data_IF_967932831181
#
_entry.id   IF_967932831181
#
_cell.length_a   1.000
_cell.length_b   1.000
_cell.length_c   1.000
_cell.angle_alpha   90.00
_cell.angle_beta   90.00
_cell.angle_gamma   90.00
#
_symmetry.space_group_name_H-M   'P 1'
#
loop_
_entity.id
_entity.type
_entity.pdbx_description
1 polymer ?
#
# COMPACT_ATOMS: atom_id res chain seq x y z
N UNK A 1 12.43 18.87 -22.96
CA UNK A 1 11.39 17.60 -21.75
C UNK A 1 10.00 17.60 -22.55
N UNK A 2 9.64 16.38 -21.95
CA UNK A 2 8.46 16.01 -22.18
C UNK A 2 7.75 16.52 -21.25
N UNK A 3 6.16 17.58 -21.35
CA UNK A 3 5.04 17.56 -20.46
C UNK A 3 4.68 16.30 -19.38
N UNK A 4 5.26 16.35 -18.02
CA UNK A 4 4.40 15.60 -17.45
C UNK A 4 3.06 15.14 -17.55
N UNK A 5 2.59 13.55 -17.51
CA UNK A 5 1.78 13.11 -17.38
C UNK A 5 0.94 13.61 -16.35
N UNK A 6 -0.18 13.57 -16.08
CA UNK A 6 -1.31 13.30 -14.53
C UNK A 6 -2.10 12.78 -14.39
N UNK A 7 -2.42 11.68 -13.89
CA UNK A 7 -3.47 10.66 -13.93
C UNK A 7 -4.16 11.15 -12.38
N UNK A 8 -5.19 12.03 -12.71
CA UNK A 8 -6.56 12.13 -11.46
C UNK A 8 -7.80 11.44 -11.91
N UNK A 9 -8.29 10.91 -10.90
CA UNK A 9 -9.65 10.33 -10.23
C UNK A 9 -10.76 11.36 -10.00
N UNK A 10 -11.93 11.02 -10.92
CA UNK A 10 -13.21 11.67 -10.53
C UNK A 10 -13.54 11.07 -8.79
N UNK A 11 -12.72 10.27 -8.38
CA UNK A 11 -13.21 9.48 -6.93
C UNK A 11 -12.03 8.89 -6.52
N UNK A 12 -12.07 8.33 -5.26
CA UNK A 12 -11.15 7.41 -4.69
C UNK A 12 -11.79 6.04 -5.48
N UNK A 13 -10.79 5.35 -5.24
CA UNK A 13 -10.65 3.93 -6.11
C UNK A 13 -10.93 3.82 -7.74
N UNK A 14 -10.80 4.79 -8.22
CA UNK A 14 -11.06 4.71 -9.64
C UNK A 14 -10.10 4.47 -10.47
N UNK A 15 -9.21 3.85 -9.95
CA UNK A 15 -7.79 3.13 -10.32
C UNK A 15 -6.45 4.26 -11.19
N UNK A 16 -6.63 4.68 -10.44
CA UNK A 16 -5.54 5.92 -10.75
C UNK A 16 -4.17 5.62 -10.82
N UNK A 17 -3.83 4.54 -9.32
CA UNK A 17 -2.59 3.97 -9.19
C UNK A 17 -2.13 3.19 -9.88
N UNK A 18 -3.47 2.09 -10.44
CA UNK A 18 -3.57 1.41 -11.57
C UNK A 18 -3.06 1.44 -13.12
N UNK A 19 -3.42 2.80 -13.37
CA UNK A 19 -2.99 3.15 -14.53
C UNK A 19 -1.38 3.84 -14.60
N UNK A 20 -1.50 4.86 -13.68
CA UNK A 20 0.14 4.91 -13.33
C UNK A 20 1.14 4.04 -13.95
N UNK A 21 0.82 2.85 -12.93
CA UNK A 21 1.58 1.48 -12.97
C UNK A 21 1.73 1.32 -14.52
N UNK A 22 0.66 0.86 -14.74
CA UNK A 22 0.52 0.63 -16.32
C UNK A 22 1.42 1.69 -17.37
N UNK A 23 0.83 3.09 -17.44
CA UNK A 23 2.36 4.03 -17.96
C UNK A 23 3.80 3.96 -17.73
N UNK A 24 4.03 4.07 -16.16
CA UNK A 24 5.58 3.18 -15.82
C UNK A 24 5.68 2.10 -16.68
N UNK A 25 5.11 0.83 -16.64
CA UNK A 25 5.75 0.48 -17.52
C UNK A 25 5.66 0.04 -18.92
N UNK A 26 4.59 0.91 -19.39
CA UNK A 26 4.75 0.86 -21.09
C UNK A 26 5.20 2.02 -21.25
N UNK A 27 5.98 2.96 -20.63
CA UNK A 27 7.47 3.68 -20.86
C UNK A 27 8.44 3.18 -21.06
N UNK A 28 8.80 2.81 -19.54
CA UNK A 28 9.88 1.80 -19.48
C UNK A 28 10.15 0.64 -20.51
N UNK A 29 9.06 -0.34 -21.31
CA UNK A 29 8.97 -0.91 -22.23
C UNK A 29 9.63 -0.17 -23.81
N UNK A 30 9.26 0.50 -23.55
CA UNK A 30 9.53 1.56 -24.75
C UNK A 30 11.26 2.39 -24.65
N UNK A 31 11.65 1.90 -24.02
CA UNK A 31 13.19 2.33 -23.29
C UNK A 31 13.01 4.05 -23.02
N UNK A 32 11.75 4.52 -22.75
CA UNK A 32 11.58 5.78 -21.99
C UNK A 32 12.08 5.96 -20.44
N UNK A 33 12.78 6.94 -20.09
CA UNK A 33 13.62 6.92 -18.86
C UNK A 33 12.40 7.47 -18.20
N UNK A 34 11.78 6.92 -17.23
CA UNK A 34 10.44 7.43 -16.90
C UNK A 34 10.37 7.44 -15.07
N UNK A 35 9.63 8.11 -14.77
CA UNK A 35 9.78 8.53 -13.10
C UNK A 35 8.19 8.25 -12.77
N UNK A 36 8.10 7.52 -11.93
CA UNK A 36 6.58 8.18 -11.42
C UNK A 36 6.71 9.37 -10.04
N UNK A 37 5.44 10.00 -9.83
CA UNK A 37 5.53 10.66 -8.62
C UNK A 37 4.29 11.04 -8.01
N UNK A 38 3.62 11.22 -6.91
CA UNK A 38 2.87 11.41 -6.13
C UNK A 38 3.40 12.44 -4.96
N UNK A 39 2.68 13.69 -5.24
CA UNK A 39 3.06 15.01 -4.44
C UNK A 39 2.72 14.66 -2.80
N UNK A 40 1.61 13.91 -2.67
CA UNK A 40 1.63 13.47 -1.07
C UNK A 40 0.27 12.09 -1.25
N UNK A 41 0.78 11.51 -0.42
CA UNK A 41 0.01 10.11 -0.51
C UNK A 41 -0.36 9.77 1.24
N UNK A 42 -1.67 9.51 1.50
CA UNK A 42 -2.21 8.81 2.79
C UNK A 42 -2.05 7.71 2.39
N UNK A 43 -1.47 6.43 3.12
CA UNK A 43 -1.79 5.65 3.59
C UNK A 43 -0.87 4.87 4.79
N UNK A 44 -1.15 3.84 5.33
CA UNK A 44 -0.17 3.22 6.25
C UNK A 44 0.10 2.05 5.60
N UNK A 45 0.20 1.71 4.51
CA UNK A 45 1.04 0.49 3.38
C UNK A 45 2.30 1.79 3.24
N UNK A 46 3.31 1.15 3.28
CA UNK A 46 4.75 1.77 3.08
C UNK A 46 5.97 0.60 2.70
N UNK A 47 6.83 0.99 1.94
CA UNK A 47 8.10 0.30 1.88
C UNK A 47 9.15 0.91 2.12
N UNK A 48 10.27 0.44 1.42
CA UNK A 48 12.10 0.60 2.41
C UNK A 48 12.10 1.48 0.93
N UNK A 49 13.47 2.45 0.45
CA UNK A 49 13.56 2.78 -0.60
C UNK A 49 15.33 1.79 -0.24
N UNK A 50 15.84 1.28 -1.04
CA UNK A 50 17.74 0.97 -1.17
C UNK A 50 18.12 2.19 -0.05
N UNK A 51 18.30 3.16 0.19
CA UNK A 51 18.98 4.37 0.85
C UNK A 51 18.19 4.08 2.22
N UNK A 52 17.26 3.40 1.92
CA UNK A 52 16.79 3.33 3.67
C UNK A 52 15.78 4.59 4.07
N UNK A 53 15.04 5.35 3.09
CA UNK A 53 13.83 6.06 2.89
C UNK A 53 12.68 5.08 3.08
N UNK A 54 12.02 5.73 3.61
CA UNK A 54 10.13 5.55 3.72
C UNK A 54 9.26 5.72 2.22
N UNK A 55 8.98 5.24 1.58
CA UNK A 55 7.93 5.37 0.55
C UNK A 55 6.83 4.67 1.09
N UNK A 56 5.53 5.48 0.20
CA UNK A 56 4.34 4.96 -0.15
C UNK A 56 4.58 3.50 -0.79
N UNK A 57 3.48 2.71 -1.43
CA UNK A 57 4.11 0.93 -1.48
C UNK A 57 3.44 1.39 -2.56
N UNK A 58 2.37 1.84 -2.99
CA UNK A 58 2.07 1.98 -4.56
C UNK A 58 3.05 2.87 -5.42
N UNK A 59 4.01 4.03 -4.92
CA UNK A 59 4.68 4.90 -5.62
C UNK A 59 6.18 3.86 -5.73
N UNK A 60 6.55 2.99 -4.81
CA UNK A 60 7.46 1.92 -4.59
C UNK A 60 7.01 0.91 -6.07
N UNK A 61 5.69 0.73 -6.17
CA UNK A 61 5.57 -0.32 -6.96
C UNK A 61 5.43 0.03 -8.35
N UNK A 62 4.95 1.39 -8.95
CA UNK A 62 5.03 2.14 -9.96
C UNK A 62 7.08 2.50 -10.35
N UNK A 63 7.81 2.69 -8.86
CA UNK A 63 9.30 2.65 -9.03
C UNK A 63 9.65 1.52 -10.13
N UNK A 64 9.06 0.34 -9.88
CA UNK A 64 9.46 -1.23 -10.05
C UNK A 64 9.14 -0.91 -11.48
N UNK A 65 7.77 -0.72 -11.73
CA UNK A 65 7.12 -0.54 -12.75
C UNK A 65 8.13 0.22 -14.05
N UNK A 66 8.63 1.21 -13.43
CA UNK A 66 9.63 1.86 -14.07
C UNK A 66 11.07 1.74 -14.40
N UNK A 67 10.84 0.28 -14.13
CA UNK A 67 12.11 0.00 -13.86
C UNK A 67 13.04 0.47 -13.18
N UNK A 68 13.14 1.14 -12.20
CA UNK A 68 13.98 1.89 -11.59
C UNK A 68 14.20 1.83 -10.15
N UNK A 69 15.24 2.39 -9.42
CA UNK A 69 15.20 2.29 -8.03
C UNK A 69 14.23 2.79 -7.44
N UNK A 70 13.27 2.70 -6.54
CA UNK A 70 12.49 3.95 -5.70
C UNK A 70 13.17 4.89 -5.13
N UNK A 71 12.44 5.73 -5.09
CA UNK A 71 13.28 7.12 -4.07
C UNK A 71 12.72 7.98 -3.52
N UNK A 72 12.56 8.70 -2.46
CA UNK A 72 11.62 9.62 -1.66
C UNK A 72 11.07 10.44 -2.44
N UNK A 73 11.93 11.23 -3.45
CA UNK A 73 11.21 12.36 -3.99
C UNK A 73 10.41 12.02 -5.31
N UNK A 74 10.08 10.45 -4.82
CA UNK A 74 8.88 10.08 -6.28
C UNK A 74 7.59 10.06 -5.24
N UNK A 75 7.47 9.96 -4.23
CA UNK A 75 6.83 10.55 -2.89
C UNK A 75 6.83 11.67 -1.72
N UNK A 76 6.93 12.45 -1.97
CA UNK A 76 8.20 13.57 -1.28
C UNK A 76 7.32 13.13 0.44
N UNK A 77 5.92 13.43 0.16
CA UNK A 77 5.22 13.68 1.50
C UNK A 77 4.42 12.58 1.46
N UNK A 78 4.73 11.87 2.83
CA UNK A 78 3.55 10.07 2.91
C UNK A 78 2.91 10.93 4.16
N UNK A 79 1.45 10.90 4.56
CA UNK A 79 0.37 10.68 5.68
C UNK A 79 0.50 9.62 5.81
N UNK A 80 0.94 8.90 7.24
CA UNK A 80 0.68 8.14 7.79
C UNK A 80 -0.59 8.41 8.99
N UNK A 81 -2.04 7.67 8.87
CA UNK A 81 -3.29 8.36 10.05
C UNK A 81 -2.44 7.47 11.13
N UNK A 82 -2.91 7.92 12.12
CA UNK A 82 -2.97 7.21 13.93
C UNK A 82 -3.41 7.54 14.62
N UNK A 83 -4.62 8.22 13.89
CA UNK A 83 -6.27 8.50 14.95
C UNK A 83 -6.99 9.25 13.83
N UNK A 84 -8.44 9.45 13.91
CA UNK A 84 -9.05 10.44 13.23
C UNK A 84 -8.38 11.76 12.85
N UNK A 85 -8.41 12.10 13.79
CA UNK A 85 -7.37 13.82 13.30
C UNK A 85 -6.16 13.88 13.35
N UNK A 86 -5.49 12.74 13.54
CA UNK A 86 -3.83 12.86 13.54
C UNK A 86 -3.32 11.65 12.60
N UNK A 87 -2.33 11.98 11.97
CA UNK A 87 -1.15 11.66 11.08
C UNK A 87 0.04 11.78 11.43
N UNK A 88 0.87 10.92 11.56
CA UNK A 88 2.51 10.97 11.39
C UNK A 88 2.89 11.33 9.86
N UNK A 89 3.31 12.68 9.26
CA UNK A 89 4.11 13.13 8.58
C UNK A 89 5.58 12.55 8.38
N UNK A 90 5.80 11.70 7.18
CA UNK A 90 7.27 11.67 6.51
C UNK A 90 7.47 11.96 5.19
N UNK A 91 8.53 13.36 5.32
CA UNK A 91 9.15 13.99 4.47
C UNK A 91 10.23 13.67 4.15
N UNK A 92 10.64 13.20 2.35
CA UNK A 92 11.23 12.66 2.05
C UNK A 92 12.04 11.70 2.40
N UNK A 93 10.69 10.91 3.08
CA UNK A 93 11.25 9.36 3.72
C UNK A 93 11.73 9.54 5.30
N UNK A 94 11.73 10.55 5.60
CA UNK A 94 11.80 10.93 7.40
C UNK A 94 10.68 11.33 8.24
N UNK A 95 10.47 10.90 9.57
CA UNK A 95 9.94 11.31 10.37
C UNK A 95 10.15 12.58 10.50
N UNK A 96 8.97 13.68 10.53
CA UNK A 96 9.09 15.02 10.48
C UNK A 96 7.85 15.56 11.86
N UNK A 97 8.63 15.71 12.96
CA UNK A 97 7.96 15.20 14.07
C UNK A 97 7.39 16.87 13.83
N UNK A 98 7.50 18.18 14.00
CA UNK A 98 7.51 19.67 13.37
C UNK A 98 6.34 19.90 13.04
N UNK A 99 6.71 19.15 11.73
CA UNK A 99 5.09 19.05 10.84
C UNK A 99 3.80 18.45 11.24
N UNK A 100 4.41 16.93 11.70
CA UNK A 100 3.16 16.26 12.24
C UNK A 100 2.34 16.90 13.46
N UNK A 101 3.05 17.81 14.47
CA UNK A 101 2.67 18.66 15.52
C UNK A 101 2.09 19.38 14.79
N UNK A 102 1.91 20.19 13.76
CA UNK A 102 1.28 21.51 13.26
C UNK A 102 -0.45 21.11 12.53
N UNK A 103 -1.06 22.52 12.98
CA UNK A 103 -2.59 22.21 12.49
C UNK A 103 -2.48 21.78 10.96
N UNK A 104 -3.55 20.91 10.08
CA UNK A 104 -3.63 20.78 9.15
C UNK A 104 -3.17 21.43 7.77
N UNK A 105 -4.05 23.02 8.27
CA UNK A 105 -3.59 24.27 7.19
C UNK A 105 -2.14 25.10 7.07
N UNK A 106 -1.13 24.68 8.40
CA UNK A 106 -0.21 25.31 8.44
C UNK A 106 0.87 24.66 7.93
N UNK A 107 1.08 22.98 8.01
CA UNK A 107 1.80 22.38 6.99
C UNK A 107 1.76 23.17 5.65
N UNK A 108 0.66 23.13 4.75
CA UNK A 108 0.65 23.06 3.39
C UNK A 108 1.51 24.09 2.93
N UNK A 109 1.75 25.24 3.02
CA UNK A 109 2.86 26.10 2.57
C UNK A 109 4.03 25.33 2.88
N UNK A 110 4.85 25.05 3.60
CA UNK A 110 5.87 23.95 3.66
C UNK A 110 6.07 22.72 2.88
N UNK A 111 4.81 22.09 3.16
CA UNK A 111 4.91 20.86 2.39
C UNK A 111 5.04 20.84 0.95
N UNK A 112 4.95 22.43 0.51
CA UNK A 112 4.94 23.03 -1.04
C UNK A 112 5.77 23.10 -1.64
N UNK A 113 6.89 23.48 -0.68
CA UNK A 113 7.96 23.46 -1.33
C UNK A 113 8.74 22.74 -1.25
N UNK A 114 8.43 21.60 -0.60
CA UNK A 114 9.07 20.49 -0.74
C UNK A 114 8.82 19.31 -1.84
N UNK A 115 7.15 19.52 -1.82
CA UNK A 115 6.79 19.04 -3.34
C UNK A 115 7.70 19.57 -4.53
N UNK A 116 7.65 20.58 -4.72
CA UNK A 116 7.93 21.58 -6.28
C UNK A 116 9.70 21.04 -6.15
N UNK A 117 10.07 21.01 -5.20
CA UNK A 117 11.84 20.71 -5.08
C UNK A 117 11.92 19.37 -5.91
N UNK A 118 11.03 18.53 -5.22
CA UNK A 118 10.93 16.92 -5.43
C UNK A 118 10.87 16.95 -7.06
N UNK A 119 9.35 17.17 -7.34
CA UNK A 119 9.06 17.85 -8.48
C UNK A 119 10.04 17.94 -9.87
N UNK A 120 10.51 19.11 -9.73
CA UNK A 120 11.34 19.40 -11.10
C UNK A 120 13.12 18.72 -10.68
N UNK A 121 12.89 18.23 -9.50
CA UNK A 121 14.59 17.07 -9.90
C UNK A 121 14.15 16.04 -10.46
N UNK A 122 13.32 15.84 -10.40
CA UNK A 122 12.29 14.26 -10.94
C UNK A 122 12.27 15.01 -12.97
N UNK A 123 11.50 15.75 -12.73
CA UNK A 123 11.76 16.38 -14.27
C UNK A 123 12.95 16.34 -14.75
N UNK A 124 14.09 16.73 -14.29
CA UNK A 124 15.65 17.37 -14.62
C UNK A 124 16.00 15.92 -15.01
N UNK A 125 16.25 14.74 -14.02
CA UNK A 125 16.35 13.73 -14.33
C UNK A 125 15.79 12.72 -15.45
N UNK A 126 14.69 12.83 -15.13
CA UNK A 126 14.09 11.82 -16.45
C UNK A 126 13.26 12.61 -17.29
N UNK A 127 13.01 11.31 -18.50
CA UNK A 127 12.59 12.21 -20.13
C UNK A 127 11.30 12.54 -19.84
N UNK A 128 10.92 11.45 -18.72
CA UNK A 128 9.21 11.17 -18.66
C UNK A 128 8.71 11.08 -17.11
N UNK A 129 7.67 12.32 -16.69
CA UNK A 129 7.38 12.12 -15.09
C UNK A 129 5.87 11.61 -14.97
N UNK A 130 5.68 10.46 -14.85
CA UNK A 130 3.85 10.19 -14.58
C UNK A 130 3.10 10.50 -13.18
N UNK A 131 2.53 11.48 -12.93
CA UNK A 131 2.22 12.06 -11.77
C UNK A 131 0.75 11.54 -11.46
N UNK A 132 0.65 10.78 -10.39
CA UNK A 132 -0.62 10.28 -9.94
C UNK A 132 -1.47 11.50 -8.81
N UNK A 133 -2.25 11.99 -8.95
CA UNK A 133 -3.34 12.86 -8.11
C UNK A 133 -3.68 11.73 -6.89
N UNK A 134 -4.45 12.52 -5.83
CA UNK A 134 -4.82 12.19 -4.73
C UNK A 134 -6.70 12.48 -4.89
N UNK A 135 -7.40 11.49 -4.27
CA UNK A 135 -8.90 11.20 -4.02
C UNK A 135 -8.97 12.11 -5.71
N UNK A 136 -9.86 13.42 -5.74
CA UNK A 136 -10.53 13.79 -7.11
C UNK A 136 -10.05 15.43 -6.57
N UNK A 137 -10.09 16.29 -7.97
CA UNK A 137 -9.71 17.77 -7.98
C UNK A 137 -10.85 18.22 -7.72
N UNK A 138 -11.94 17.66 -8.01
CA UNK A 138 -13.33 18.20 -7.84
C UNK A 138 -13.64 18.61 -6.07
N UNK A 139 -12.75 17.68 -5.42
CA UNK A 139 -12.87 18.51 -3.81
C UNK A 139 -12.74 19.98 -3.42
N UNK A 140 -14.07 20.02 -3.38
CA UNK A 140 -14.14 22.16 -3.48
C UNK A 140 -13.92 23.09 -2.60
N UNK A 141 -14.29 21.72 -1.48
CA UNK A 141 -13.76 22.13 0.12
C UNK A 141 -12.48 22.08 0.55
N UNK A 142 -11.25 21.09 -0.37
CA UNK A 142 -10.46 21.05 -0.29
C UNK A 142 -9.24 22.10 -1.30
N UNK A 143 -9.98 23.05 -2.17
CA UNK A 143 -9.12 23.42 -3.25
C UNK A 143 -8.11 24.42 -2.64
N UNK A 144 -8.35 24.91 -1.39
CA UNK A 144 -7.10 25.98 -1.04
C UNK A 144 -5.93 25.43 -0.25
N UNK A 145 -5.72 24.27 0.00
CA UNK A 145 -4.84 23.84 0.58
C UNK A 145 -4.54 22.33 0.06
N UNK A 146 -5.10 22.05 -1.55
CA UNK A 146 -4.72 21.52 -2.33
C UNK A 146 -3.27 21.50 -3.12
N UNK A 147 -2.41 20.59 -2.61
CA UNK A 147 -0.91 20.29 -2.67
C UNK A 147 -0.67 18.96 -3.71
N UNK A 148 -1.36 18.22 -4.30
CA UNK A 148 -1.71 17.31 -4.83
C UNK A 148 -2.13 17.03 -6.09
N UNK A 149 -3.58 17.62 -6.75
CA UNK A 149 -4.08 17.47 -7.74
C UNK A 149 -3.88 18.98 -8.91
N UNK A 150 -4.70 19.65 -9.06
CA UNK A 150 -4.76 20.77 -10.27
C UNK A 150 -3.28 21.96 -9.96
N UNK A 151 -2.86 22.39 -8.42
CA UNK A 151 -1.91 22.80 -7.86
C UNK A 151 -0.69 22.33 -8.60
N UNK A 152 -0.51 20.80 -8.62
CA UNK A 152 0.30 20.53 -9.07
C UNK A 152 0.66 20.19 -10.79
N UNK A 153 -0.32 20.01 -11.24
CA UNK A 153 -0.86 20.04 -12.85
C UNK A 153 -0.36 21.23 -13.18
N UNK A 154 -0.94 22.41 -12.55
CA UNK A 154 -0.69 23.73 -12.83
C UNK A 154 0.90 24.36 -12.50
N UNK A 155 1.65 24.19 -12.12
CA UNK A 155 3.00 24.34 -11.48
C UNK A 155 3.84 23.21 -12.32
N UNK A 156 3.55 22.52 -13.08
CA UNK A 156 4.05 21.73 -14.20
C UNK A 156 3.75 21.98 -15.90
N UNK A 157 2.83 22.41 -15.66
CA UNK A 157 1.80 22.70 -16.89
C UNK A 157 1.44 21.06 -17.78
N UNK A 158 1.26 20.28 -16.64
CA UNK A 158 1.17 18.66 -17.27
C UNK A 158 -0.27 18.46 -18.14
N UNK A 159 -0.02 17.69 -18.57
CA UNK A 159 -1.34 16.78 -19.68
C UNK A 159 -2.05 16.07 -18.89
N UNK A 160 -3.14 16.40 -18.14
CA UNK A 160 -4.06 15.64 -17.31
C UNK A 160 -5.60 14.77 -17.76
N UNK A 161 -5.44 13.68 -17.72
CA UNK A 161 -6.39 12.81 -18.10
C UNK A 161 -7.26 12.22 -16.59
N UNK A 162 -8.08 12.35 -16.53
CA UNK A 162 -9.40 11.82 -15.42
C UNK A 162 -10.06 10.52 -16.11
N UNK A 163 -9.66 10.40 -14.55
CA UNK A 163 -10.30 8.35 -14.83
C UNK A 163 -11.58 8.51 -14.00
N UNK A 164 -12.69 7.63 -14.58
CA UNK A 164 -13.74 6.83 -13.63
C UNK A 164 -13.68 5.70 -13.60
N UNK A 165 -14.14 5.34 -12.46
CA UNK A 165 -14.54 3.72 -12.51
C UNK A 165 -16.39 3.57 -13.13
N UNK A 166 -16.26 2.43 -14.22
CA UNK A 166 -16.99 2.08 -14.78
C UNK A 166 -18.06 1.22 -14.09
N UNK A 167 -17.53 0.51 -13.44
CA UNK A 167 -18.41 -0.70 -13.02
C UNK A 167 -19.12 -0.11 -12.09
N UNK A 168 -19.05 0.88 -11.16
CA UNK A 168 -19.20 1.32 -9.70
C UNK A 168 -21.19 2.28 -10.95
N UNK A 169 -21.24 2.54 -11.89
CA UNK A 169 -22.41 3.15 -12.70
C UNK A 169 -21.41 4.60 -12.45
N UNK A 170 -22.35 5.65 -13.18
CA UNK A 170 -22.43 7.11 -12.87
C UNK A 170 -21.13 7.76 -13.90
N UNK A 171 -20.11 6.82 -14.34
CA UNK A 171 -18.64 7.60 -14.86
C UNK A 171 -18.75 8.76 -15.83
N UNK A 172 -19.65 8.68 -16.55
CA UNK A 172 -20.01 9.76 -17.37
C UNK A 172 -20.44 11.12 -16.57
N UNK A 173 -21.87 10.92 -15.76
CA UNK A 173 -21.83 11.98 -15.34
C UNK A 173 -20.58 12.48 -14.04
N UNK A 174 -19.66 11.22 -13.23
CA UNK A 174 -18.18 11.61 -12.39
C UNK A 174 -17.29 12.16 -13.45
N UNK A 175 -16.96 12.30 -14.83
CA UNK A 175 -16.39 13.18 -15.72
C UNK A 175 -16.95 14.06 -15.85
N UNK A 176 -18.28 14.36 -16.22
CA UNK A 176 -18.14 16.03 -16.82
C UNK A 176 -18.62 16.52 -15.71
N UNK A 177 -19.25 16.05 -14.40
CA UNK A 177 -19.13 17.15 -13.08
C UNK A 177 -17.45 17.35 -12.70
N UNK A 178 -16.72 16.18 -12.39
CA UNK A 178 -15.56 16.54 -12.10
C UNK A 178 -15.09 17.73 -12.73
N UNK A 179 -14.95 17.54 -14.10
CA UNK A 179 -14.57 18.78 -15.23
C UNK A 179 -15.14 19.86 -15.20
N UNK A 180 -16.37 19.91 -14.87
CA UNK A 180 -17.18 21.48 -14.70
C UNK A 180 -17.03 22.10 -13.33
N UNK A 181 -16.50 21.40 -12.51
CA UNK A 181 -15.79 21.71 -10.77
C UNK A 181 -14.69 22.42 -11.45
N UNK A 182 -13.68 22.42 -12.25
CA UNK A 182 -12.86 22.62 -12.18
C UNK A 182 -12.77 24.31 -13.28
N UNK A 183 -11.52 24.98 -12.54
CA UNK A 183 -11.80 26.63 -13.35
C UNK A 183 -11.29 26.49 -14.57
N UNK A 184 -11.53 27.37 -15.22
CA UNK A 184 -11.11 27.59 -17.34
C UNK A 184 -10.20 27.34 -17.33
N UNK A 185 -8.76 27.65 -16.61
CA UNK A 185 -7.37 27.55 -16.98
C UNK A 185 -6.99 26.31 -16.37
N UNK A 186 -7.74 25.75 -15.40
CA UNK A 186 -7.68 23.96 -14.93
C UNK A 186 -7.99 22.70 -16.02
N UNK A 187 -9.23 23.09 -16.42
CA UNK A 187 -10.24 22.44 -18.03
C UNK A 187 -8.67 22.03 -19.11
N UNK A 188 -8.27 23.60 -19.72
CA UNK A 188 -7.30 23.49 -20.74
C UNK A 188 -6.10 22.87 -20.19
N UNK A 189 -5.58 22.38 -19.07
CA UNK A 189 -4.86 21.27 -19.44
C UNK A 189 -5.62 20.17 -19.21
N UNK A 190 -6.89 19.62 -19.28
CA UNK A 190 -7.12 18.69 -19.56
C UNK A 190 -7.70 17.94 -20.63
N UNK A 191 -6.93 16.68 -21.02
CA UNK A 191 -6.74 16.15 -22.23
C UNK A 191 -6.83 15.06 -22.56
N UNK A 192 -7.66 13.97 -21.97
CA UNK A 192 -8.60 13.14 -21.78
C UNK A 192 -9.23 12.61 -20.77
N UNK A 193 -10.22 11.74 -21.16
CA UNK A 193 -10.87 10.93 -20.29
C UNK A 193 -10.83 9.28 -20.35
N UNK A 194 -10.78 8.33 -19.33
CA UNK A 194 -10.34 7.31 -19.08
C UNK A 194 -11.19 6.93 -18.69
N UNK A 195 -12.04 5.83 -19.55
CA UNK A 195 -13.22 4.51 -18.63
C UNK A 195 -12.17 3.61 -18.18
N UNK A 196 -11.89 3.37 -16.54
CA UNK A 196 -11.65 2.13 -15.93
C UNK A 196 -12.83 1.20 -15.59
N UNK A 197 -12.03 -0.46 -15.35
CA UNK A 197 -12.88 -1.19 -14.83
C UNK A 197 -13.70 -2.02 -15.57
N UNK A 198 -13.78 -1.68 -17.13
CA UNK A 198 -14.62 -1.80 -18.21
C UNK A 198 -15.18 -3.78 -18.37
N UNK A 199 -16.31 -3.60 -18.25
CA UNK A 199 -16.70 -5.52 -18.59
C UNK A 199 -18.22 -4.99 -19.12
N UNK A 200 -17.87 -6.30 -20.30
CA UNK A 200 -18.84 -6.68 -20.93
C UNK A 200 -18.49 -6.26 -22.65
N UNK A 201 -19.68 -5.48 -23.71
CA UNK A 201 -19.65 -5.53 -25.06
C UNK A 201 -19.40 -3.81 -24.97
N UNK A 202 -18.24 -3.40 -25.75
CA UNK A 202 -18.28 -1.88 -25.55
C UNK A 202 -19.27 -1.44 -26.43
N UNK A 203 -19.88 -2.11 -27.52
CA UNK A 203 -21.17 -1.86 -28.48
C UNK A 203 -22.28 -1.67 -27.47
N UNK A 204 -22.14 -1.84 -26.12
CA UNK A 204 -23.22 -1.41 -24.93
C UNK A 204 -23.30 0.24 -24.58
N UNK A 205 -21.80 0.74 -25.42
CA UNK A 205 -21.75 2.25 -24.70
C UNK A 205 -22.65 2.72 -25.84
N UNK A 206 -22.68 2.49 -26.43
CA UNK A 206 -23.66 3.33 -27.86
C UNK A 206 -23.02 4.54 -27.84
N UNK A 207 -23.13 5.92 -28.16
CA UNK A 207 -22.98 7.17 -28.27
C UNK A 207 -22.94 7.95 -26.97
N UNK A 208 -22.24 7.02 -25.93
CA UNK A 208 -21.80 7.80 -24.68
C UNK A 208 -20.65 8.60 -24.47
N UNK A 209 -19.89 7.90 -25.26
CA UNK A 209 -18.41 8.99 -25.67
C UNK A 209 -18.39 9.82 -25.94
N UNK A 210 -19.32 9.84 -27.59
CA UNK A 210 -19.49 10.69 -28.19
C UNK A 210 -20.34 12.28 -27.51
N UNK A 211 -21.35 11.70 -26.81
CA UNK A 211 -22.29 12.75 -25.73
C UNK A 211 -21.23 13.58 -24.61
N UNK A 212 -20.43 12.95 -24.19
CA UNK A 212 -19.27 13.18 -23.59
C UNK A 212 -18.61 14.43 -24.34
N UNK A 213 -17.92 13.46 -25.35
CA UNK A 213 -17.17 15.22 -26.27
C UNK A 213 -17.84 15.93 -26.73
N UNK A 214 -18.97 16.00 -27.01
CA UNK A 214 -19.77 17.08 -27.43
C UNK A 214 -19.98 18.17 -26.30
N UNK A 215 -19.92 17.86 -25.52
CA UNK A 215 -20.07 18.71 -23.67
C UNK A 215 -18.80 19.19 -23.40
N UNK A 216 -17.93 18.74 -23.45
CA UNK A 216 -16.46 19.19 -23.24
C UNK A 216 -15.64 19.41 -23.93
N UNK A 217 -15.71 19.00 -25.28
CA UNK A 217 -14.67 19.04 -25.94
C UNK A 217 -13.49 17.96 -26.05
N UNK A 218 -13.71 17.22 -24.97
CA UNK A 218 -12.42 16.13 -24.48
C UNK A 218 -12.43 14.99 -25.23
N UNK A 219 -11.78 14.26 -25.25
CA UNK A 219 -12.23 12.74 -26.28
C UNK A 219 -12.01 11.48 -25.22
N UNK A 220 -12.45 10.35 -25.08
CA UNK A 220 -12.18 9.27 -23.99
C UNK A 220 -11.09 8.74 -24.97
N UNK A 221 -9.74 8.65 -23.88
CA UNK A 221 -8.46 8.32 -25.05
C UNK A 221 -8.37 6.37 -24.30
N UNK A 222 -9.02 6.72 -23.67
CA UNK A 222 -8.53 4.53 -23.10
C UNK A 222 -9.95 4.11 -22.49
N UNK A 223 -10.47 2.95 -22.91
CA UNK A 223 -11.42 2.00 -22.80
C UNK A 223 -10.83 1.25 -21.53
N UNK A 224 -10.63 1.22 -20.22
CA UNK A 224 -9.33 -0.17 -19.87
C UNK A 224 -10.26 -1.10 -19.10
N UNK A 225 -10.08 -2.31 -19.61
CA UNK A 225 -11.36 -3.39 -18.95
C UNK A 225 -10.85 -4.07 -17.88
N UNK A 226 -12.26 -4.32 -16.94
CA UNK A 226 -11.24 -4.97 -15.68
C UNK A 226 -10.85 -6.49 -15.71
N UNK A 227 -9.81 -6.30 -15.34
CA UNK A 227 -8.54 -7.72 -15.47
C UNK A 227 -8.51 -7.90 -14.09
N UNK A 228 -8.25 -9.28 -13.60
CA UNK A 228 -7.18 -9.93 -12.31
C UNK A 228 -5.95 -9.25 -12.49
N UNK A 229 -5.65 -9.05 -11.67
CA UNK A 229 -4.00 -8.70 -11.52
C UNK A 229 -3.26 -9.17 -10.11
N UNK A 230 -2.20 -9.47 -10.02
CA UNK A 230 -1.60 -9.26 -8.48
C UNK A 230 -0.78 -8.27 -8.65
N UNK A 231 -0.91 -7.30 -8.83
CA UNK A 231 -0.48 -6.22 -7.80
C UNK A 231 -1.05 -6.03 -7.04
N UNK A 232 -0.58 -4.85 -5.92
CA UNK A 232 -1.18 -4.54 -4.07
C UNK A 232 -2.10 -3.50 -4.63
N UNK A 233 -3.40 -3.75 -4.40
CA UNK A 233 -4.29 -2.18 -3.88
C UNK A 233 -3.99 -1.37 -2.57
N UNK A 234 -4.06 -0.40 -2.90
CA UNK A 234 -3.30 0.31 -1.75
C UNK A 234 -4.41 0.27 -0.30
N UNK A 235 -6.00 0.28 -0.68
CA UNK A 235 -6.49 0.40 0.51
C UNK A 235 -7.67 -0.81 1.01
N UNK A 236 -7.57 -2.16 0.43
CA UNK A 236 -8.70 -2.89 0.34
C UNK A 236 -8.58 -4.22 0.24
N UNK A 237 -8.94 -4.65 1.55
CA UNK A 237 -9.36 -6.17 1.90
C UNK A 237 -10.58 -6.78 0.47
N UNK A 238 -10.42 -6.95 -0.68
CA UNK A 238 -11.09 -6.65 -1.38
C UNK A 238 -11.92 -8.35 -1.66
N UNK A 239 -10.89 -9.17 -1.01
CA UNK A 239 -11.22 -10.83 -1.00
C UNK A 239 -12.26 -10.99 0.82
N UNK A 240 -13.32 -11.07 1.08
CA UNK A 240 -13.88 -11.99 1.94
C UNK A 240 -13.91 -13.33 0.99
N UNK A 241 -12.39 -14.40 1.26
CA UNK A 241 -12.72 -15.55 1.28
C UNK A 241 -13.61 -16.22 2.32
N UNK A 242 -14.03 -17.43 2.10
CA UNK A 242 -14.63 -18.27 3.30
C UNK A 242 -13.59 -19.19 3.66
N UNK A 243 -12.96 -19.77 4.52
CA UNK A 243 -12.01 -21.18 4.44
C UNK A 243 -13.04 -22.25 3.84
N UNK A 244 -12.30 -22.74 3.13
CA UNK A 244 -12.34 -23.95 2.09
C UNK A 244 -12.23 -25.11 2.83
N UNK A 245 -13.00 -26.37 2.33
CA UNK A 245 -12.54 -27.85 2.46
C UNK A 245 -11.36 -28.28 1.69
N UNK A 246 -10.46 -28.92 2.27
CA UNK A 246 -9.17 -29.62 1.63
C UNK A 246 -8.36 -28.65 1.12
N UNK A 247 -8.28 -27.25 1.98
CA UNK A 247 -7.02 -26.12 1.55
C UNK A 247 -6.46 -25.61 2.91
N UNK A 248 -5.50 -24.76 3.04
CA UNK A 248 -4.46 -24.38 4.13
C UNK A 248 -5.42 -23.37 4.25
N UNK A 249 -6.09 -23.13 5.09
CA UNK A 249 -6.81 -21.53 5.65
C UNK A 249 -6.26 -21.30 6.60
N UNK A 250 -5.75 -19.99 6.18
CA UNK A 250 -5.14 -19.30 7.29
C UNK A 250 -6.01 -17.39 7.67
N UNK A 251 -6.33 -17.38 8.87
CA UNK A 251 -6.74 -16.39 9.37
C UNK A 251 -5.79 -15.27 9.17
N UNK A 252 -6.25 -14.02 8.90
CA UNK A 252 -5.76 -12.83 8.63
C UNK A 252 -6.46 -11.88 9.62
N UNK A 253 -5.75 -11.83 10.94
CA UNK A 253 -6.58 -10.22 12.39
C UNK A 253 -6.50 -9.25 11.48
N UNK A 254 -7.25 -8.74 11.27
CA UNK A 254 -7.57 -7.28 10.43
C UNK A 254 -8.24 -6.35 11.64
N UNK A 255 -7.22 -5.39 12.09
CA UNK A 255 -7.59 -4.51 13.17
C UNK A 255 -7.18 -3.01 12.85
N UNK A 256 -7.66 -1.87 13.48
CA UNK A 256 -7.84 -0.65 13.21
C UNK A 256 -6.56 -0.19 12.89
N UNK A 257 -6.08 0.53 12.09
CA UNK A 257 -4.67 0.94 11.83
C UNK A 257 -3.52 -0.32 11.33
N UNK A 258 -4.04 -1.76 11.16
CA UNK A 258 -3.60 -2.60 10.16
C UNK A 258 -2.73 -2.07 8.87
N UNK A 259 -1.11 -2.05 8.76
CA UNK A 259 -0.56 -1.55 7.38
C UNK A 259 0.06 -3.17 6.73
N UNK A 260 0.36 -2.74 5.76
CA UNK A 260 1.41 -3.71 4.80
C UNK A 260 0.50 -4.97 4.18
N UNK A 261 -0.51 -4.97 4.54
CA UNK A 261 -1.70 -6.00 4.35
C UNK A 261 -1.24 -6.83 3.16
N UNK A 262 -0.56 -6.17 1.87
CA UNK A 262 0.33 -6.53 0.86
C UNK A 262 0.90 -7.63 1.08
N UNK A 263 1.75 -7.48 2.02
CA UNK A 263 2.77 -8.92 2.48
C UNK A 263 2.25 -10.21 2.30
N UNK A 264 0.62 -10.10 2.58
CA UNK A 264 0.37 -11.55 2.27
C UNK A 264 -0.37 -11.99 1.21
N UNK A 265 -0.41 -11.31 0.18
CA UNK A 265 -0.32 -11.20 -1.10
C UNK A 265 0.25 -12.57 -1.97
N UNK A 266 1.17 -13.16 -1.34
CA UNK A 266 2.17 -14.30 -1.74
C UNK A 266 1.58 -15.53 -1.41
N UNK A 267 0.96 -15.78 -0.63
CA UNK A 267 0.17 -16.34 0.02
C UNK A 267 -1.29 -16.39 -0.31
N UNK A 268 -1.82 -15.70 -0.77
CA UNK A 268 -3.19 -15.55 -1.26
C UNK A 268 -3.22 -16.36 -2.88
N UNK A 269 -2.21 -16.00 -3.70
CA UNK A 269 -1.27 -16.72 -4.65
C UNK A 269 -1.03 -17.94 -5.21
N UNK A 270 -0.77 -18.84 -3.84
CA UNK A 270 -0.67 -20.58 -3.74
C UNK A 270 -2.14 -20.99 -3.80
N UNK A 271 -1.58 -21.98 -4.87
CA UNK A 271 -2.74 -23.45 -5.39
C UNK A 271 -2.75 -23.58 -3.54
N UNK A 272 -4.32 -24.13 -3.18
CA UNK A 272 -4.86 -24.54 -1.95
C UNK A 272 -4.42 -24.04 -0.70
N UNK A 273 -4.25 -22.84 -0.86
CA UNK A 273 -3.90 -21.23 -0.01
C UNK A 273 -5.20 -20.74 0.31
N UNK A 274 -6.16 -20.51 1.67
CA UNK A 274 -7.00 -19.56 1.36
C UNK A 274 -6.31 -18.56 2.96
N UNK A 275 -6.62 -17.21 2.43
CA UNK A 275 -5.93 -15.98 3.70
C UNK A 275 -7.53 -15.74 3.86
N UNK A 276 -7.82 -15.39 5.13
CA UNK A 276 -8.90 -15.22 5.27
C UNK A 276 -9.16 -13.69 6.78
N UNK A 277 -9.32 -12.86 5.97
CA UNK A 277 -9.56 -11.87 6.61
C UNK A 277 -10.37 -12.21 7.78
N UNK A 278 -10.43 -10.94 8.98
CA UNK A 278 -10.92 -11.64 10.43
C UNK A 278 -11.12 -10.47 11.12
N UNK A 279 -12.68 -9.47 10.80
CA UNK A 279 -12.42 -8.68 11.52
C UNK A 279 -13.31 -8.59 12.37
N UNK A 280 -13.67 -9.03 13.47
CA UNK A 280 -15.23 -9.42 14.23
C UNK A 280 -14.43 -10.58 15.22
N UNK A 281 -15.06 -10.77 16.15
CA UNK A 281 -15.01 -12.16 17.07
C UNK A 281 -15.55 -13.85 16.21
N UNK A 282 -14.71 -13.83 16.23
CA UNK A 282 -14.79 -16.19 15.68
C UNK A 282 -14.07 -16.37 15.59
N UNK A 283 -14.59 -17.87 15.73
CA UNK A 283 -13.69 -18.96 16.39
C UNK A 283 -12.30 -19.03 15.39
N UNK A 284 -10.87 -18.88 15.94
CA UNK A 284 -9.70 -19.15 15.16
C UNK A 284 -9.13 -20.26 15.11
N UNK A 285 -9.60 -21.55 15.99
CA UNK A 285 -8.87 -22.79 16.28
C UNK A 285 -9.43 -23.93 15.28
N UNK A 286 -10.48 -23.59 13.55
CA UNK A 286 -10.42 -23.88 12.38
C UNK A 286 -9.28 -23.99 11.83
N UNK A 287 -8.61 -22.89 11.87
CA UNK A 287 -7.50 -22.09 10.80
C UNK A 287 -6.29 -22.77 11.49
N UNK A 288 -5.15 -23.15 10.30
CA UNK A 288 -4.39 -23.60 10.43
C UNK A 288 -3.16 -22.59 10.93
N UNK A 289 -3.09 -21.76 10.56
CA UNK A 289 -2.29 -20.81 11.26
C UNK A 289 -3.20 -19.12 11.09
N UNK A 290 -2.50 -18.96 12.15
CA UNK A 290 -2.91 -16.69 12.58
C UNK A 290 -2.13 -16.00 12.25
N UNK A 291 -2.12 -15.05 11.42
CA UNK A 291 -1.45 -13.80 11.20
C UNK A 291 -1.80 -12.46 11.42
N UNK A 292 -0.72 -12.36 12.44
CA UNK A 292 -1.09 -10.41 12.64
C UNK A 292 0.19 -9.42 11.94
N UNK A 293 -1.02 -8.75 11.07
CA UNK A 293 -0.25 -7.66 10.53
C UNK A 293 0.50 -6.78 11.23
N UNK A 294 1.19 -5.73 10.52
CA UNK A 294 2.04 -4.59 11.00
C UNK A 294 0.61 -3.51 11.78
N UNK A 295 1.15 -2.83 12.12
CA UNK A 295 0.06 -1.88 13.05
C UNK A 295 1.14 -0.16 13.20
N UNK A 296 0.33 0.58 12.78
CA UNK A 296 0.98 2.06 13.06
C UNK A 296 0.01 2.41 14.77
N UNK A 297 -0.85 1.77 15.03
CA UNK A 297 -0.96 1.91 16.01
C UNK A 297 -1.05 0.79 17.11
N UNK A 298 -0.26 0.36 17.57
CA UNK A 298 -0.20 -1.02 18.06
C UNK A 298 -1.05 -1.21 19.75
N UNK A 299 -1.36 0.27 20.49
CA UNK A 299 -1.75 -0.19 21.33
C UNK A 299 -3.31 0.45 21.43
N UNK A 300 -3.42 0.85 20.15
CA UNK A 300 -4.88 1.12 19.59
C UNK A 300 -5.89 -0.23 19.25
N UNK A 301 -4.67 -0.73 18.28
CA UNK A 301 -4.64 -2.53 17.68
C UNK A 301 -5.40 -3.59 19.16
N UNK A 302 -4.13 -3.33 19.81
CA UNK A 302 -4.42 -4.03 21.10
C UNK A 302 -5.72 -3.68 22.06
N UNK A 303 -6.18 -2.88 22.16
CA UNK A 303 -7.60 -2.40 22.70
C UNK A 303 -8.78 -2.99 21.77
N UNK A 304 -8.97 -2.44 20.17
CA UNK A 304 -10.06 -3.07 19.87
C UNK A 304 -9.87 -4.96 19.84
N UNK A 305 -8.64 -5.40 19.76
CA UNK A 305 -8.50 -6.94 19.97
C UNK A 305 -9.29 -7.34 21.21
N UNK A 306 -8.96 -6.84 22.14
CA UNK A 306 -9.92 -6.65 23.57
C UNK A 306 -11.25 -6.43 23.41
N UNK A 307 -11.51 -5.09 23.12
CA UNK A 307 -13.15 -5.14 22.92
C UNK A 307 -14.17 -5.77 21.75
N UNK A 308 -13.09 -6.39 20.97
CA UNK A 308 -14.02 -6.97 20.16
C UNK A 308 -13.71 -8.71 20.54
N UNK A 309 -13.43 -9.53 21.61
CA UNK A 309 -13.25 -10.65 22.01
C UNK A 309 -12.13 -11.52 21.36
N UNK A 310 -11.62 -10.77 20.20
CA UNK A 310 -10.64 -11.38 19.24
C UNK A 310 -9.18 -11.98 20.09
N UNK A 311 -8.66 -11.07 21.17
CA UNK A 311 -7.43 -11.34 22.31
C UNK A 311 -8.03 -12.55 22.65
N UNK A 312 -9.14 -12.89 23.31
CA UNK A 312 -9.53 -14.55 24.20
C UNK A 312 -9.88 -15.17 23.03
N UNK A 313 -9.74 -15.45 21.53
CA UNK A 313 -9.52 -16.39 20.81
C UNK A 313 -8.78 -16.61 20.15
N UNK A 314 -7.22 -15.93 19.75
CA UNK A 314 -6.13 -15.87 19.97
C UNK A 314 -5.62 -16.79 20.75
N UNK A 315 -5.91 -16.14 22.02
CA UNK A 315 -4.94 -16.82 22.93
C UNK A 315 -5.44 -18.49 23.31
N UNK A 316 -7.00 -18.64 22.82
CA UNK A 316 -7.76 -19.91 22.87
C UNK A 316 -7.18 -20.80 21.97
N UNK A 317 -7.05 -20.50 20.97
CA UNK A 317 -6.40 -21.23 19.57
C UNK A 317 -4.78 -21.44 19.55
N UNK A 318 -3.88 -20.26 20.41
CA UNK A 318 -2.45 -21.21 20.20
C UNK A 318 -2.40 -21.79 21.61
N UNK A 319 -3.16 -21.86 22.71
CA UNK A 319 -3.42 -23.06 23.54
C UNK A 319 -3.69 -24.04 22.95
N UNK A 320 -4.11 -24.24 21.92
CA UNK A 320 -4.82 -25.33 20.91
C UNK A 320 -4.22 -26.17 20.10
N UNK A 321 -3.20 -25.31 19.89
CA UNK A 321 -1.78 -25.47 18.95
C UNK A 321 -1.59 -24.93 17.52
N UNK A 322 -2.67 -23.94 17.76
CA UNK A 322 -2.62 -23.49 16.38
C UNK A 322 -1.42 -22.56 16.41
N UNK A 323 -0.68 -22.40 15.30
CA UNK A 323 0.24 -21.17 15.01
C UNK A 323 -0.48 -19.98 14.94
N UNK A 324 0.59 -19.20 15.53
CA UNK A 324 0.62 -18.15 15.01
C UNK A 324 1.91 -17.17 14.38
N UNK A 325 1.49 -15.97 13.79
CA UNK A 325 3.36 -15.45 13.72
C UNK A 325 2.77 -13.70 13.18
N UNK A 326 3.20 -13.26 13.89
CA UNK A 326 3.17 -11.57 14.23
C UNK A 326 4.59 -10.75 13.76
N UNK A 327 3.54 -9.63 12.66
CA UNK A 327 4.95 -8.96 11.93
C UNK A 327 4.67 -7.49 12.37
N UNK A 328 6.32 -7.05 12.72
CA UNK A 328 6.33 -5.65 13.14
C UNK A 328 5.04 -4.78 14.55
N UNK A 329 4.47 -4.48 14.01
CA UNK A 329 3.46 -4.55 15.28
C UNK A 329 2.53 -5.60 15.49
N UNK A 330 2.19 -6.50 14.67
CA UNK A 330 2.12 -7.78 15.10
C UNK A 330 3.11 -8.89 15.94
N UNK A 331 4.26 -8.50 15.91
CA UNK A 331 5.37 -9.13 16.86
C UNK A 331 5.52 -8.00 18.19
N UNK A 332 5.09 -6.79 18.22
CA UNK A 332 4.63 -6.39 19.41
C UNK A 332 3.65 -6.78 20.37
N UNK A 333 2.21 -7.28 19.73
CA UNK A 333 1.16 -7.55 20.10
C UNK A 333 1.33 -8.76 20.61
N UNK A 334 2.09 -9.33 20.43
CA UNK A 334 2.22 -10.54 21.45
C UNK A 334 3.30 -10.89 22.18
N UNK A 335 4.27 -9.95 22.80
CA UNK A 335 4.82 -9.78 23.75
C UNK A 335 3.77 -9.48 25.25
N UNK A 336 4.86 -9.47 25.61
CA UNK A 336 3.82 -9.39 27.38
C UNK A 336 3.51 -7.45 27.30
N UNK A 337 4.49 -6.15 27.40
CA UNK A 337 3.87 -5.42 27.30
C UNK A 337 4.93 -4.61 26.19
N UNK A 338 3.84 -2.97 26.38
CA UNK A 338 4.74 -2.08 25.10
C UNK A 338 4.95 -0.93 26.34
N UNK A 339 5.55 -0.05 26.35
CA UNK A 339 6.14 1.19 26.99
C UNK A 339 6.48 1.81 25.75
N UNK A 340 5.43 2.98 26.23
CA UNK A 340 5.74 4.41 25.27
C UNK A 340 5.78 5.61 26.38
N UNK A 341 7.17 5.38 26.77
CA UNK A 341 7.62 6.58 27.23
C UNK A 341 7.35 8.29 26.64
N UNK A 342 7.49 8.37 25.32
CA UNK A 342 7.22 9.70 24.64
C UNK A 342 5.66 9.69 24.05
N UNK A 343 5.26 9.15 24.12
CA UNK A 343 3.78 9.33 23.95
C UNK A 343 3.56 9.08 22.38
N UNK A 344 4.14 8.01 21.40
CA UNK A 344 4.09 8.34 20.19
C UNK A 344 2.89 7.54 20.16
N UNK A 345 2.37 6.58 20.35
CA UNK A 345 0.92 6.07 20.49
C UNK A 345 -0.05 6.93 20.96
N UNK A 346 -0.17 5.64 22.20
CA UNK A 346 -1.52 6.09 23.02
C UNK A 346 -0.88 5.77 24.64
N UNK A 347 0.19 5.36 24.97
CA UNK A 347 0.68 5.17 26.23
C UNK A 347 1.20 3.72 26.52
N UNK A 348 1.63 3.26 27.83
CA UNK A 348 1.78 1.74 27.97
C UNK A 348 0.85 1.07 27.71
N UNK A 349 1.13 -0.05 27.48
CA UNK A 349 -0.14 -1.28 27.36
C UNK A 349 0.24 -2.65 27.61
N UNK A 350 -0.43 -3.50 28.24
CA UNK A 350 -0.29 -4.71 28.51
C UNK A 350 -0.16 -5.38 26.97
N UNK A 351 0.54 -6.54 26.86
CA UNK A 351 0.38 -6.89 25.49
C UNK A 351 -0.50 -8.57 25.17
N UNK A 352 -0.68 -9.32 23.99
CA UNK A 352 -1.28 -10.41 25.04
C UNK A 352 -0.45 -11.72 25.48
N UNK A 353 0.67 -11.26 25.71
CA UNK A 353 1.57 -12.26 26.46
C UNK A 353 1.95 -13.66 26.24
N UNK A 354 1.80 -13.93 24.94
CA UNK A 354 2.03 -15.43 24.26
C UNK A 354 3.90 -15.56 24.18
N UNK A 355 4.58 -13.85 23.95
CA UNK A 355 5.98 -13.96 24.23
C UNK A 355 6.44 -13.27 24.75
N UNK A 356 7.40 -14.08 25.23
CA UNK A 356 8.27 -13.23 26.51
C UNK A 356 9.19 -11.99 26.21
N UNK A 357 8.00 -10.96 25.41
CA UNK A 357 8.98 -9.91 24.70
C UNK A 357 8.17 -8.32 25.18
N UNK A 358 9.09 -7.34 26.23
CA UNK A 358 8.56 -6.25 25.91
C UNK A 358 9.70 -5.42 25.01
N UNK A 359 8.41 -4.54 24.18
CA UNK A 359 8.52 -3.69 23.32
C UNK A 359 8.60 -2.13 23.95
N UNK A 360 9.61 -1.22 23.79
CA UNK A 360 10.02 0.28 23.70
C UNK A 360 9.69 0.80 22.78
N UNK A 361 8.70 1.51 22.78
CA UNK A 361 8.45 2.62 21.25
C UNK A 361 9.29 3.96 21.42
N UNK A 362 10.72 4.13 20.75
CA UNK A 362 11.28 5.19 20.77
C UNK A 362 11.11 6.23 19.75
N UNK A 363 11.24 7.38 19.79
CA UNK A 363 11.25 8.49 18.34
C UNK A 363 11.86 8.43 17.30
N UNK A 364 13.55 7.77 17.36
CA UNK A 364 14.19 7.42 16.10
C UNK A 364 12.93 5.80 15.59
N UNK A 365 13.28 5.98 14.58
CA UNK A 365 12.18 5.14 13.87
C UNK A 365 13.46 4.22 12.92
N UNK A 366 13.17 2.97 13.06
CA UNK A 366 14.53 2.19 12.28
C UNK A 366 13.43 1.87 10.96
N UNK A 367 13.97 2.38 9.46
CA UNK A 367 13.87 1.86 8.20
C UNK A 367 15.06 1.65 7.94
N UNK A 368 15.08 0.33 7.10
CA UNK A 368 15.93 -0.32 6.47
C UNK A 368 15.62 -1.55 5.73
N UNK A 369 16.23 -1.53 4.11
CA UNK A 369 16.68 -2.96 3.49
C UNK A 369 17.06 -3.89 4.20
N UNK A 370 16.54 -4.99 4.39
CA UNK A 370 17.51 -6.65 5.19
C UNK A 370 17.58 -7.59 3.58
N UNK A 371 18.83 -8.27 4.34
CA UNK A 371 19.31 -10.11 4.04
C UNK A 371 19.30 -10.56 4.89
N UNK A 372 18.68 -11.39 4.97
CA UNK A 372 18.24 -12.28 6.88
C UNK A 372 18.85 -13.55 6.46
N UNK A 373 20.23 -13.55 7.04
CA UNK A 373 20.57 -15.16 6.98
C UNK A 373 19.96 -16.18 7.62
N UNK A 374 19.18 -17.10 6.64
CA UNK A 374 17.98 -18.25 7.28
C UNK A 374 18.50 -19.38 6.21
N UNK A 375 18.32 -20.76 7.06
CA UNK A 375 18.42 -22.13 6.34
C UNK A 375 19.76 -21.99 5.72
N UNK A 376 20.65 -21.50 5.54
CA UNK A 376 22.11 -21.56 4.26
C UNK A 376 21.49 -20.72 2.88
N UNK A 377 19.91 -19.89 2.56
CA UNK A 377 19.99 -19.20 2.12
C UNK A 377 19.47 -17.61 2.58
N UNK A 378 19.45 -16.33 2.32
CA UNK A 378 19.40 -15.09 2.40
C UNK A 378 17.91 -14.69 1.63
N UNK A 379 16.75 -14.15 3.13
CA UNK A 379 15.48 -13.59 2.96
C UNK A 379 15.99 -12.12 2.77
N UNK A 380 14.89 -11.48 1.54
CA UNK A 380 14.62 -10.47 1.27
C UNK A 380 13.72 -9.84 1.98
N UNK A 381 13.94 -8.83 2.15
CA UNK A 381 13.08 -7.75 3.15
C UNK A 381 13.10 -6.57 3.62
N UNK A 382 12.43 -5.69 4.60
CA UNK A 382 12.88 -4.27 5.42
C UNK A 382 12.48 -4.36 6.61
N UNK A 383 12.87 -3.43 7.43
CA UNK A 383 11.85 -3.07 8.73
C UNK A 383 11.73 -1.65 8.83
N UNK A 384 10.44 -1.38 9.37
CA UNK A 384 9.77 0.00 9.13
C UNK A 384 9.29 -0.08 10.94
N UNK A 385 9.51 0.27 11.92
CA UNK A 385 9.23 0.29 12.77
C UNK A 385 9.89 1.09 14.06
N UNK A 386 9.13 2.00 14.95
CA UNK A 386 9.56 2.84 16.42
C UNK A 386 9.92 1.91 17.77
N UNK A 387 9.32 0.28 17.33
CA UNK A 387 9.54 -0.37 18.40
C UNK A 387 10.95 -0.97 18.81
N UNK A 388 12.08 -1.04 20.04
CA UNK A 388 12.73 -1.96 20.27
C UNK A 388 12.22 -2.79 21.72
N UNK A 389 12.51 -3.71 20.81
CA UNK A 389 12.34 -5.21 21.65
C UNK A 389 13.40 -5.68 22.59
N UNK A 390 13.13 -6.30 23.45
CA UNK A 390 14.09 -7.29 24.60
C UNK A 390 13.28 -7.82 24.91
N UNK A 391 14.05 -9.09 24.80
CA UNK A 391 13.93 -10.30 24.81
C UNK A 391 14.05 -11.33 26.16
N UNK A 392 13.13 -11.73 26.77
CA UNK A 392 13.01 -12.47 28.00
C UNK A 392 13.65 -13.96 27.98
N UNK A 393 14.06 -14.59 29.28
CA UNK A 393 14.28 -15.85 29.12
C UNK A 393 13.93 -16.96 28.28
N UNK A 394 11.97 -16.96 27.90
CA UNK A 394 11.59 -17.78 27.75
C UNK A 394 11.19 -18.26 25.96
N UNK A 395 12.20 -17.66 25.17
CA UNK A 395 12.11 -16.92 23.53
C UNK A 395 13.07 -17.54 23.58
N UNK A 396 13.39 -17.76 22.42
CA UNK A 396 14.30 -18.56 21.52
C UNK A 396 14.76 -17.13 19.90
N UNK A 397 15.58 -17.20 19.25
CA UNK A 397 15.78 -16.51 18.51
C UNK A 397 15.66 -17.36 17.04
N UNK A 398 14.19 -16.57 16.45
CA UNK A 398 13.65 -17.26 15.18
C UNK A 398 14.50 -16.76 13.87
N UNK A 399 15.02 -15.35 14.17
CA UNK A 399 15.70 -14.61 12.97
C UNK A 399 16.79 -14.00 14.12
N UNK A 400 18.08 -13.70 13.03
CA UNK A 400 19.07 -13.14 13.99
C UNK A 400 18.94 -11.70 13.98
N UNK A 401 20.07 -11.29 14.68
CA UNK A 401 20.17 -9.67 15.17
C UNK A 401 19.22 -8.81 15.88
N UNK A 402 18.32 -9.91 16.44
CA UNK A 402 16.91 -9.31 17.42
C UNK A 402 15.51 -8.75 16.18
N UNK A 403 15.75 -9.70 15.03
CA UNK A 403 14.91 -9.37 13.95
C UNK A 403 13.22 -10.59 14.08
N UNK A 404 13.43 -11.07 14.94
CA UNK A 404 12.46 -12.64 15.63
C UNK A 404 12.42 -13.36 16.49
N UNK A 405 11.84 -13.77 16.64
CA UNK A 405 11.59 -14.69 18.44
C UNK A 405 10.46 -15.82 18.14
N UNK A 406 10.72 -16.59 18.65
CA UNK A 406 9.83 -17.83 18.62
C UNK A 406 9.40 -18.40 20.19
N UNK A 407 8.40 -18.74 20.38
CA UNK A 407 8.26 -19.62 21.77
C UNK A 407 7.04 -20.67 21.33
N UNK A 408 7.21 -21.97 21.46
CA UNK A 408 6.19 -23.34 21.11
C UNK A 408 5.58 -23.08 19.89
N UNK A 409 4.50 -22.59 19.34
CA UNK A 409 3.79 -22.66 18.28
C UNK A 409 3.72 -20.74 17.88
N UNK A 410 4.08 -19.70 18.60
CA UNK A 410 4.28 -18.71 18.49
C UNK A 410 5.58 -17.83 18.05
N UNK A 411 5.35 -17.30 16.78
CA UNK A 411 6.45 -16.39 16.31
C UNK A 411 6.22 -14.90 15.93
N UNK A 412 6.98 -13.91 16.07
CA UNK A 412 7.09 -12.49 16.07
C UNK A 412 8.44 -12.16 15.40
N UNK A 413 7.84 -11.37 14.19
CA UNK A 413 9.31 -11.16 13.56
C UNK A 413 8.85 -9.61 13.29
N UNK A 414 10.01 -8.59 13.06
CA UNK A 414 9.96 -7.29 12.65
C UNK A 414 9.69 -7.55 10.95
N UNK A 415 10.69 -8.05 10.45
CA UNK A 415 10.48 -7.91 9.32
C UNK A 415 9.41 -8.43 8.32
N UNK A 416 9.78 -7.06 7.02
CA UNK A 416 8.44 -7.34 6.00
C UNK A 416 8.90 -7.53 4.90
N UNK A 417 8.36 -8.38 4.33
CA UNK A 417 8.00 -9.03 2.90
C UNK A 417 8.69 -10.61 2.94
N UNK A 418 8.61 -11.33 4.08
CA UNK A 418 9.28 -12.63 4.16
C UNK A 418 8.33 -13.70 3.75
N UNK A 419 7.05 -13.74 3.11
CA UNK A 419 6.32 -14.41 2.26
C UNK A 419 6.81 -13.61 0.70
N UNK A 420 7.42 -13.21 0.70
CA UNK A 420 8.26 -12.69 -0.96
C UNK A 420 8.69 -14.13 -1.24
N UNK A 421 9.82 -13.96 -0.52
CA UNK A 421 10.72 -15.50 -0.77
C UNK A 421 9.88 -16.52 -0.39
N UNK A 422 10.27 -16.98 -1.37
CA UNK A 422 9.72 -18.57 -2.07
C UNK A 422 10.36 -19.53 -1.20
N UNK A 423 11.88 -19.68 -0.27
CA UNK A 423 12.12 -20.79 0.34
C UNK A 423 11.56 -20.68 1.79
N UNK A 424 10.97 -19.59 2.45
CA UNK A 424 10.39 -19.28 3.57
C UNK A 424 8.94 -19.48 3.38
N UNK A 425 8.31 -18.64 2.03
CA UNK A 425 6.84 -19.39 2.20
C UNK A 425 6.40 -20.87 2.07
N UNK A 426 7.29 -21.34 0.99
CA UNK A 426 7.69 -22.72 0.93
C UNK A 426 7.08 -23.31 2.61
N UNK A 427 8.15 -23.52 3.33
CA UNK A 427 8.74 -24.06 4.62
C UNK A 427 7.46 -23.60 5.45
N UNK A 428 6.82 -22.43 5.74
CA UNK A 428 5.81 -21.72 6.03
C UNK A 428 4.52 -22.99 5.84
N UNK A 429 4.58 -22.82 5.13
CA UNK A 429 3.18 -23.43 4.38
C UNK A 429 3.28 -25.34 4.61
N UNK A 430 4.78 -25.69 3.85
CA UNK A 430 4.65 -27.45 4.65
C UNK A 430 4.25 -27.54 6.00
N UNK A 431 5.32 -26.53 7.11
CA UNK A 431 4.73 -27.14 8.33
C UNK A 431 3.49 -26.84 8.46
N UNK A 432 2.77 -26.36 7.75
CA UNK A 432 0.95 -26.50 8.26
C UNK A 432 0.05 -27.56 7.30
N UNK A 433 0.90 -28.62 6.80
CA UNK A 433 0.78 -29.48 6.15
C UNK A 433 0.63 -29.13 4.62
N UNK A 434 0.92 -28.25 3.68
CA UNK A 434 0.49 -27.85 2.93
C UNK A 434 1.76 -28.85 2.17
N UNK A 435 1.06 -29.66 0.67
CA UNK A 435 2.16 -30.31 -0.15
C UNK A 435 2.35 -29.45 -1.63
N UNK A 436 1.93 -28.52 -1.90
CA UNK A 436 2.14 -27.88 -3.03
C UNK A 436 3.52 -27.20 -3.51
N UNK A 437 4.03 -26.39 -4.24
CA UNK A 437 4.80 -26.06 -4.48
C UNK A 437 4.80 -24.56 -4.95
N UNK A 438 5.32 -24.01 -4.43
CA UNK A 438 5.35 -22.28 -4.56
C UNK A 438 5.33 -21.72 -5.67
N UNK A 439 4.25 -20.77 -6.50
CA UNK A 439 4.96 -20.21 -7.62
C UNK A 439 5.62 -19.45 -8.01
N UNK A 440 6.91 -19.95 -7.08
CA UNK A 440 8.15 -19.06 -7.47
C UNK A 440 8.26 -17.42 -6.47
N UNK A 441 9.34 -16.93 -7.01
CA UNK A 441 10.20 -15.95 -6.42
C UNK A 441 8.88 -14.30 -6.59
N UNK A 442 8.47 -14.08 -5.81
CA UNK A 442 7.14 -13.19 -5.89
C UNK A 442 7.46 -11.80 -6.92
N UNK A 443 8.53 -11.52 -7.01
CA UNK A 443 8.76 -10.33 -7.73
C UNK A 443 8.97 -11.01 -9.30
N UNK A 444 8.72 -12.39 -9.14
CA UNK A 444 8.83 -12.76 -10.95
C UNK A 444 6.72 -12.26 -11.56
N UNK A 445 6.29 -12.90 -10.11
CA UNK A 445 4.83 -12.88 -10.39
C UNK A 445 4.49 -11.34 -10.13
N UNK A 446 4.63 -10.45 -9.71
CA UNK A 446 4.47 -9.15 -9.69
C UNK A 446 5.15 -9.09 -11.19
N UNK A 447 6.26 -8.93 -12.01
CA UNK A 447 6.50 -8.32 -13.09
C UNK A 447 5.82 -8.52 -14.24
N UNK A 448 5.56 -9.87 -14.11
CA UNK A 448 4.85 -10.82 -15.38
C UNK A 448 3.28 -9.80 -14.83
N UNK A 449 2.85 -9.64 -13.79
CA UNK A 449 1.42 -8.91 -13.70
C UNK A 449 1.89 -7.22 -14.11
N UNK A 450 2.88 -6.78 -14.22
CA UNK A 450 3.33 -5.46 -14.73
C UNK A 450 3.08 -5.22 -16.25
N UNK A 451 3.57 -6.21 -16.67
CA UNK A 451 3.78 -6.65 -18.01
C UNK A 451 2.21 -6.70 -18.92
N UNK A 452 1.42 -7.49 -18.05
CA UNK A 452 0.08 -7.33 -18.26
C UNK A 452 -0.92 -6.35 -18.42
N UNK A 453 -0.33 -5.27 -16.99
CA UNK A 453 -1.28 -4.04 -16.92
C UNK A 453 -0.90 -3.14 -18.12
N UNK A 454 0.59 -2.82 -18.34
CA UNK A 454 1.01 -2.24 -19.67
C UNK A 454 0.62 -2.57 -20.90
N UNK A 455 -0.15 -3.84 -21.41
CA UNK A 455 -0.57 -4.60 -22.62
C UNK A 455 -1.62 -3.33 -22.70
N UNK A 456 -2.52 -3.30 -21.67
CA UNK A 456 -3.93 -2.66 -21.76
C UNK A 456 -3.84 -1.12 -22.06
N UNK A 457 -2.67 -0.46 -21.83
CA UNK A 457 -2.49 0.84 -22.53
C UNK A 457 -2.39 0.85 -24.08
N UNK A 458 -1.55 -0.26 -24.64
CA UNK A 458 -1.51 -0.75 -26.09
C UNK A 458 -2.80 -0.85 -26.61
N UNK A 459 -3.80 -2.01 -26.32
CA UNK A 459 -4.54 -2.23 -26.23
C UNK A 459 -6.00 -1.29 -26.50
N UNK A 460 -5.80 -0.45 -25.57
CA UNK A 460 -7.12 0.64 -25.46
C UNK A 460 -6.90 1.14 -27.09
N UNK A 461 -5.26 1.39 -27.38
CA UNK A 461 -5.45 2.59 -28.42
C UNK A 461 -4.71 3.57 -28.29
N UNK A 462 -4.33 4.04 -26.53
CA UNK A 462 -4.20 5.67 -26.59
C UNK A 462 -2.74 6.09 -26.88
N UNK A 463 -3.10 6.74 -27.68
CA UNK A 463 -1.43 7.47 -28.49
C UNK A 463 -0.71 8.46 -27.03
N UNK A 464 0.29 7.89 -26.24
CA UNK A 464 0.53 8.81 -25.52
C UNK A 464 2.27 9.10 -25.99
#
# INVERSE_FOLDING_TARGET
MARPIMIMGCSSDAGKSFVVTALCRHFANRGVHVAPFKAQNMSNNAAVTPDGAEIGRAQYLQALAARIAPQARMNPVLLKPSADTESQVIVMGQVDHAISAMPWLERQPRLWLIVREALYSLMRDYEQVVIEGGGSPAEINLRTSDIVNMRVARECQADVYLVADIDRGGAFAHLLGTWHCLEVEERALVKGFILNKFRGDRALLGNAMEWLYERTGIPTVALLPMVRHTLPEEDTLHHRAHPETQQINLALVVYPYASNLDEFDPLVHEPGVTVVPICGCERLDAYHAILLPGSKNTVASLRYLRQSGLAAEINRAVQRGVPILGICGGLQLLGREIHDPHRLESGDCPGLGLLDLTTTLVPDKTTRQRQVPWQGTRLGGYEIHHGQTQAGEGVQAYLPDGLGWCQDNVYGVYVHGLFENAPYRQQFLERLGWRGQTTGEWSAVVDASLEQVAQLIVESGWII
#
